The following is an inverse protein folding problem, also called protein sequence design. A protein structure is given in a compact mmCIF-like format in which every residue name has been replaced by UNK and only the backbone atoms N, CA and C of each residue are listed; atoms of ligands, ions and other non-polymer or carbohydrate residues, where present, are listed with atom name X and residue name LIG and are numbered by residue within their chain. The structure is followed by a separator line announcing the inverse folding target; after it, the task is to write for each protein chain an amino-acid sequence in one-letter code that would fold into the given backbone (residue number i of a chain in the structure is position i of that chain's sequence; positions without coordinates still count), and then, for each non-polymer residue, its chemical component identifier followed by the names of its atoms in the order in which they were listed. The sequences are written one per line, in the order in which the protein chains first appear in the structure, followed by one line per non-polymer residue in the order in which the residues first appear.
data_IF_383363270259
#
_entry.id   IF_383363270259
#
_cell.length_a   1.000
_cell.length_b   1.000
_cell.length_c   1.000
_cell.angle_alpha   90.00
_cell.angle_beta   90.00
_cell.angle_gamma   90.00
#
_symmetry.space_group_name_H-M   'P 1'
#
loop_
_entity.id
_entity.type
_entity.pdbx_description
1 polymer ?
#
# COMPACT_ATOMS: atom_id res chain seq x y z
N UNK A 1 3.08 21.80 23.51
CA UNK A 1 2.42 20.56 22.47
C UNK A 1 2.96 19.15 22.61
N UNK A 2 2.76 18.42 22.34
CA UNK A 2 2.63 17.13 22.16
C UNK A 2 2.96 16.79 20.84
N UNK A 3 3.71 15.54 21.09
CA UNK A 3 5.33 15.75 19.89
C UNK A 3 4.25 14.72 18.61
N UNK A 4 4.19 15.73 17.52
CA UNK A 4 3.41 14.88 16.68
C UNK A 4 4.06 13.13 16.30
N UNK A 5 3.13 12.42 16.25
CA UNK A 5 3.63 10.85 15.79
C UNK A 5 3.56 11.18 14.35
N UNK A 6 4.60 10.08 13.70
CA UNK A 6 5.28 10.01 12.47
C UNK A 6 5.12 8.65 11.96
N UNK A 7 5.09 8.58 10.72
CA UNK A 7 5.21 6.70 10.28
C UNK A 7 6.29 6.26 10.60
N UNK A 8 7.38 6.95 10.50
CA UNK A 8 8.93 6.05 11.05
C UNK A 8 8.68 5.10 12.50
N UNK A 9 8.05 5.83 13.34
CA UNK A 9 8.20 5.57 14.26
C UNK A 9 7.30 3.99 14.72
N UNK A 10 7.67 3.52 16.30
CA UNK A 10 6.75 1.98 15.76
C UNK A 10 5.25 2.29 15.73
N UNK A 11 4.59 3.18 16.39
CA UNK A 11 2.95 3.43 16.01
C UNK A 11 2.84 3.37 14.70
N UNK A 12 3.73 3.95 13.60
CA UNK A 12 3.14 4.10 12.48
C UNK A 12 3.48 2.44 11.34
N UNK A 13 4.45 2.24 12.00
CA UNK A 13 4.88 0.43 11.89
C UNK A 13 3.54 -0.45 11.72
N UNK A 14 3.38 -0.27 13.03
CA UNK A 14 2.33 -1.21 13.68
C UNK A 14 0.50 -0.46 12.85
N UNK A 15 0.69 0.61 12.29
CA UNK A 15 -0.36 1.25 12.40
C UNK A 15 -0.72 0.44 10.73
N UNK A 16 0.22 0.86 9.80
CA UNK A 16 0.28 -0.05 8.23
C UNK A 16 0.38 -0.82 8.14
N UNK A 17 1.02 -2.01 9.29
CA UNK A 17 0.76 -3.59 9.38
C UNK A 17 -1.11 -3.96 9.41
N UNK A 18 -1.47 -3.26 10.87
CA UNK A 18 -2.38 -3.44 11.06
C UNK A 18 -3.63 -3.17 9.42
N UNK A 19 -3.43 -2.01 8.77
CA UNK A 19 -4.12 -1.58 8.18
C UNK A 19 -4.22 -2.96 6.44
N UNK A 20 -2.72 -3.41 6.71
CA UNK A 20 -2.67 -4.34 5.23
C UNK A 20 -3.16 -5.59 5.96
N UNK A 21 -3.00 -5.73 7.06
CA UNK A 21 -3.48 -7.07 7.30
C UNK A 21 -5.09 -7.00 7.48
N UNK A 22 -5.71 -5.96 7.64
CA UNK A 22 -7.08 -5.48 7.45
C UNK A 22 -7.64 -5.61 5.98
N UNK A 23 -6.92 -4.49 4.82
CA UNK A 23 -7.52 -5.09 3.42
C UNK A 23 -6.67 -6.03 2.52
N UNK A 24 -5.67 -6.44 3.16
CA UNK A 24 -5.20 -7.58 2.36
C UNK A 24 -5.20 -8.95 3.12
N UNK A 25 -5.89 -9.90 3.53
CA UNK A 25 -6.21 -10.62 3.97
C UNK A 25 -4.97 -12.25 3.74
N UNK A 26 -5.21 -12.30 2.76
CA UNK A 26 -4.11 -12.86 1.78
C UNK A 26 -2.32 -13.01 2.27
N UNK A 27 -2.05 -11.38 2.62
CA UNK A 27 -0.61 -11.09 2.86
C UNK A 27 -0.88 -11.63 4.32
N UNK A 28 -0.32 -12.82 4.64
CA UNK A 28 0.08 -12.88 6.11
C UNK A 28 0.67 -12.24 6.86
N UNK A 29 2.12 -12.03 6.41
CA UNK A 29 3.36 -11.70 6.42
C UNK A 29 2.98 -10.03 6.53
N UNK A 30 1.71 -9.78 5.88
CA UNK A 30 2.07 -8.19 5.70
C UNK A 30 2.99 -7.93 4.48
N UNK A 31 3.88 -6.53 4.50
CA UNK A 31 4.82 -6.17 4.32
C UNK A 31 5.89 -6.77 4.98
N UNK A 32 6.86 -6.72 3.42
CA UNK A 32 8.22 -7.30 4.00
C UNK A 32 9.17 -6.04 4.24
N UNK A 33 10.27 -6.44 4.89
CA UNK A 33 11.18 -5.28 5.60
C UNK A 33 11.41 -3.73 4.93
N UNK A 34 12.40 -4.39 3.66
CA UNK A 34 12.89 -3.39 2.61
C UNK A 34 11.32 -2.43 1.92
N UNK A 35 10.44 -3.36 2.04
CA UNK A 35 9.11 -2.49 1.21
C UNK A 35 8.56 -1.22 2.46
N UNK A 36 8.96 -1.89 4.07
CA UNK A 36 8.45 -0.91 4.90
C UNK A 36 9.25 0.48 5.04
N UNK A 37 10.65 -0.01 4.99
CA UNK A 37 11.54 1.13 5.04
C UNK A 37 11.09 2.23 3.54
N UNK A 38 10.80 1.82 2.68
CA UNK A 38 10.52 2.84 1.61
C UNK A 38 9.12 2.96 1.68
N UNK A 39 7.47 2.44 2.57
CA UNK A 39 6.54 2.92 2.34
C UNK A 39 6.43 4.24 3.85
N UNK A 40 7.13 3.99 4.62
CA UNK A 40 6.96 4.41 6.49
C UNK A 40 8.06 6.23 5.67
N UNK A 41 9.30 6.26 4.95
CA UNK A 41 9.48 7.64 4.33
C UNK A 41 8.53 8.32 3.29
N UNK A 42 7.64 7.23 2.58
CA UNK A 42 6.78 7.75 1.59
C UNK A 42 5.59 8.57 2.34
N UNK A 43 4.98 7.63 2.91
CA UNK A 43 3.87 8.11 4.13
C UNK A 43 4.01 9.99 4.59
N UNK A 44 5.55 9.64 5.35
CA UNK A 44 6.00 11.33 5.74
C UNK A 44 5.97 12.25 4.31
N UNK A 45 5.75 11.99 2.86
CA UNK A 45 6.11 12.74 2.05
C UNK A 45 7.30 13.20 1.60
N UNK A 46 8.50 11.66 2.02
CA UNK A 46 9.77 11.41 1.90
C UNK A 46 9.85 10.99 0.34
N UNK A 47 10.67 11.73 -0.52
CA UNK A 47 11.08 11.04 -1.65
C UNK A 47 12.31 9.97 -1.49
N UNK A 48 11.97 9.24 -2.69
CA UNK A 48 12.55 7.70 -2.29
C UNK A 48 12.92 6.89 -3.62
N UNK A 49 13.96 6.55 -3.78
CA UNK A 49 14.25 5.23 -4.80
C UNK A 49 14.05 4.01 -4.37
N UNK A 50 13.97 2.91 -5.27
CA UNK A 50 13.66 1.45 -4.34
C UNK A 50 13.84 1.00 -5.68
N UNK A 51 15.41 0.33 -5.54
CA UNK A 51 16.03 -0.61 -6.56
C UNK A 51 15.87 -2.12 -5.60
N UNK A 52 15.65 -2.85 -6.63
CA UNK A 52 14.95 -4.64 -6.47
C UNK A 52 15.00 -5.28 -7.74
N UNK A 53 15.00 -6.49 -7.00
CA UNK A 53 14.95 -7.65 -8.17
C UNK A 53 13.94 -7.44 -8.85
N UNK A 54 13.48 -8.42 -9.76
CA UNK A 54 12.71 -8.64 -10.63
C UNK A 54 11.81 -9.86 -9.82
N UNK A 55 10.45 -9.57 -9.47
CA UNK A 55 9.59 -10.39 -8.47
C UNK A 55 9.72 -10.12 -7.51
N UNK A 56 10.24 -9.42 -6.89
CA UNK A 56 10.75 -9.36 -5.03
C UNK A 56 9.57 -8.17 -4.23
N UNK A 57 8.36 -8.02 -5.49
CA UNK A 57 7.33 -7.46 -5.00
C UNK A 57 7.61 -5.78 -5.02
N UNK A 58 8.00 -5.24 -5.58
CA UNK A 58 8.48 -3.58 -5.76
C UNK A 58 7.25 -2.92 -5.73
N UNK A 59 5.74 -3.46 -6.67
CA UNK A 59 5.01 -3.11 -6.52
C UNK A 59 4.12 -2.56 -5.06
N UNK A 60 4.48 -3.88 -4.05
CA UNK A 60 3.47 -2.90 -3.02
C UNK A 60 4.43 -1.65 -2.27
N UNK A 61 5.60 -1.51 -2.51
CA UNK A 61 5.89 -0.17 -1.79
C UNK A 61 5.75 0.97 -2.67
N UNK A 62 5.26 1.07 -3.65
CA UNK A 62 4.12 2.14 -4.02
C UNK A 62 2.97 2.05 -4.15
N UNK A 63 2.18 1.04 -4.35
CA UNK A 63 0.89 0.74 -3.77
C UNK A 63 0.41 1.23 -2.42
N UNK A 64 1.38 0.39 -1.19
CA UNK A 64 0.42 0.45 -0.18
C UNK A 64 0.36 2.16 0.26
N UNK A 65 1.21 3.03 -0.23
CA UNK A 65 1.00 4.55 0.56
C UNK A 65 -0.08 5.02 0.37
N UNK A 66 -1.06 4.74 -0.68
CA UNK A 66 -2.41 5.32 -1.34
C UNK A 66 -3.33 4.54 -0.36
N UNK A 67 -3.34 2.89 -0.45
CA UNK A 67 -4.22 2.42 0.22
C UNK A 67 -4.57 2.84 2.12
N UNK A 68 -3.04 3.04 2.70
CA UNK A 68 -3.23 3.64 3.90
C UNK A 68 -3.95 4.37 4.50
N UNK A 69 -3.67 5.51 3.24
CA UNK A 69 -3.91 7.14 3.69
C UNK A 69 -5.87 7.30 3.24
N UNK A 70 -5.96 6.08 2.30
CA UNK A 70 -7.52 6.18 2.07
C UNK A 70 -8.30 5.26 3.51
N UNK A 71 -7.76 4.15 3.54
CA UNK A 71 -8.79 3.42 4.55
C UNK A 71 -8.18 4.66 5.93
N UNK A 72 -7.48 5.31 6.33
CA UNK A 72 -7.53 6.07 7.07
C UNK A 72 -8.58 7.39 6.91
N UNK A 73 -8.53 7.81 5.61
CA UNK A 73 -8.96 8.76 5.36
C UNK A 73 -10.92 8.55 5.78
N UNK A 74 -10.98 7.19 4.83
CA UNK A 74 -12.86 6.48 5.65
C UNK A 74 -13.18 6.23 7.03
N UNK A 75 -12.01 5.79 8.07
CA UNK A 75 -11.91 4.94 8.83
C UNK A 75 -11.30 6.12 10.17
N UNK A 76 -11.37 7.79 10.10
CA UNK A 76 -10.43 8.54 10.80
C UNK A 76 -10.19 8.08 12.79
N UNK A 77 -11.05 7.66 13.29
CA UNK A 77 -11.60 6.98 14.34
C UNK A 77 -10.57 5.82 15.12
N UNK A 78 -10.26 4.84 13.87
CA UNK A 78 -10.03 3.57 14.21
C UNK A 78 -8.49 3.35 14.26
N UNK A 79 -8.06 4.56 14.33
CA UNK A 79 -6.28 4.68 13.83
C UNK A 79 -5.69 5.99 14.95
N UNK A 80 -4.21 5.96 15.33
CA UNK A 80 -3.62 6.90 15.59
C UNK A 80 -3.64 8.43 14.42
N UNK A 81 -3.56 9.52 14.94
CA UNK A 81 -3.36 10.49 14.88
C UNK A 81 -2.08 11.19 13.86
N UNK A 82 -2.05 9.96 13.27
CA UNK A 82 -0.64 9.98 12.13
C UNK A 82 -0.84 11.12 11.21
N UNK A 83 0.25 11.46 10.82
CA UNK A 83 0.05 12.48 9.37
C UNK A 83 -0.66 12.10 8.06
N UNK A 84 -1.86 12.92 7.47
CA UNK A 84 -2.27 12.33 6.59
C UNK A 84 -3.12 13.41 5.85
N UNK A 85 -3.61 13.02 4.44
CA UNK A 85 -3.92 14.01 4.00
C UNK A 85 -5.60 13.32 3.40
N UNK A 86 -6.20 14.49 3.53
CA UNK A 86 -8.11 13.92 3.09
C UNK A 86 -8.79 13.32 1.78
N UNK A 87 -7.55 13.64 1.03
CA UNK A 87 -7.49 13.32 -0.45
C UNK A 87 -6.63 12.61 -1.40
N UNK A 88 -5.90 11.46 -0.90
CA UNK A 88 -4.72 10.96 -1.18
C UNK A 88 -4.62 10.74 -2.94
N UNK A 89 -4.23 11.24 -3.50
CA UNK A 89 -3.89 10.77 -4.85
C UNK A 89 -2.60 10.26 -5.47
N UNK A 90 -2.72 9.29 -6.43
CA UNK A 90 -1.23 8.97 -6.45
C UNK A 90 -1.36 8.91 -8.35
N UNK A 91 -0.23 9.26 -8.73
CA UNK A 91 -0.08 8.97 -10.14
C UNK A 91 1.12 7.82 -10.21
N UNK A 92 0.89 7.44 -11.38
CA UNK A 92 2.05 6.24 -11.51
C UNK A 92 2.35 5.90 -12.91
N UNK A 93 3.62 6.24 -13.46
CA UNK A 93 4.06 6.71 -15.38
C UNK A 93 5.13 5.08 -15.12
N UNK A 94 4.57 4.64 -16.22
CA UNK A 94 5.53 3.39 -16.54
C UNK A 94 5.56 3.21 -18.06
N UNK A 95 6.85 3.55 -18.22
CA UNK A 95 7.26 2.96 -19.78
C UNK A 95 6.26 2.11 -20.58
N UNK A 96 6.08 0.63 -19.93
CA UNK A 96 5.40 -0.42 -21.39
C UNK A 96 3.65 -0.38 -20.99
N UNK A 97 3.31 -0.05 -21.53
CA UNK A 97 1.85 -0.34 -22.05
C UNK A 97 1.19 -1.72 -21.17
N UNK A 98 1.49 -2.81 -21.41
CA UNK A 98 1.41 -3.83 -20.67
C UNK A 98 1.38 -3.91 -19.22
N UNK A 99 2.62 -3.64 -18.61
CA UNK A 99 2.90 -3.07 -17.46
C UNK A 99 2.04 -2.27 -16.27
N UNK A 100 1.68 -1.99 -17.29
CA UNK A 100 0.21 -0.78 -16.95
C UNK A 100 -0.71 -1.40 -16.38
N UNK A 101 -1.46 -1.67 -17.23
CA UNK A 101 -2.53 -2.79 -17.59
C UNK A 101 -2.79 -3.82 -16.74
N UNK A 102 -1.12 -4.44 -16.28
CA UNK A 102 -1.15 -5.53 -14.80
C UNK A 102 -1.10 -4.63 -14.11
N UNK A 103 -0.87 -3.32 -13.49
CA UNK A 103 -0.97 -2.72 -12.67
C UNK A 103 -2.30 -2.00 -12.61
N UNK A 104 -3.09 -1.54 -13.65
CA UNK A 104 -3.93 -1.12 -12.68
C UNK A 104 -5.30 -2.48 -12.65
N UNK A 105 -5.13 -3.29 -13.35
CA UNK A 105 -5.63 -4.34 -12.38
C UNK A 105 -4.99 -4.84 -11.06
N UNK A 106 -4.39 -4.90 -11.19
CA UNK A 106 -3.85 -5.12 -9.67
C UNK A 106 -4.56 -4.57 -8.97
N UNK A 107 -4.66 -3.19 -9.19
CA UNK A 107 -5.02 -1.62 -8.15
C UNK A 107 -6.66 -1.84 -8.07
N UNK A 108 -7.22 -2.36 -8.84
CA UNK A 108 -8.85 -2.37 -9.30
C UNK A 108 -8.76 -3.24 -8.02
N UNK A 109 -8.71 -4.62 -8.19
CA UNK A 109 -8.39 -6.13 -7.22
C UNK A 109 -8.31 -5.36 -6.21
N UNK A 110 -7.76 -4.88 -5.40
CA UNK A 110 -7.03 -4.35 -3.94
C UNK A 110 -8.40 -3.22 -3.32
N UNK A 111 -8.60 -2.15 -4.28
CA UNK A 111 -9.46 -1.23 -4.00
C UNK A 111 -11.32 -1.34 -3.49
N UNK A 112 -11.21 -2.66 -5.09
CA UNK A 112 -12.98 -2.87 -5.18
C UNK A 112 -13.17 -4.41 -4.84
N UNK A 113 -13.00 -5.11 -3.72
CA UNK A 113 -12.67 -6.87 -3.50
C UNK A 113 -14.36 -7.08 -3.89
N UNK A 114 -14.67 -6.70 -4.18
CA UNK A 114 -16.37 -7.10 -4.16
C UNK A 114 -16.98 -6.74 -5.75
N UNK A 115 -16.17 -6.74 -6.71
CA UNK A 115 -17.03 -6.62 -8.14
C UNK A 115 -16.61 -7.50 -8.96
N UNK A 116 -17.41 -7.97 -9.72
CA UNK A 116 -17.95 -9.59 -9.93
C UNK A 116 -16.28 -9.80 -11.05
N UNK A 117 -15.39 -9.02 -11.61
CA UNK A 117 -13.63 -9.06 -11.93
C UNK A 117 -13.00 -9.06 -11.00
N UNK A 118 -12.97 -8.84 -9.88
CA UNK A 118 -11.81 -9.23 -8.66
C UNK A 118 -11.89 -10.21 -8.46
N UNK A 119 -13.05 -11.57 -7.78
CA UNK A 119 -12.74 -12.67 -7.54
C UNK A 119 -12.53 -13.59 -8.97
N UNK A 120 -12.56 -13.61 -10.32
CA UNK A 120 -12.08 -14.54 -11.03
C UNK A 120 -10.72 -14.12 -10.54
N UNK A 121 -10.06 -12.81 -10.56
CA UNK A 121 -8.24 -12.66 -10.45
C UNK A 121 -7.99 -13.18 -9.30
N UNK A 122 -7.65 -13.42 -8.11
CA UNK A 122 -7.59 -13.70 -7.39
C UNK A 122 -6.79 -15.25 -7.25
N UNK A 123 -7.58 -16.05 -8.07
CA UNK A 123 -7.08 -17.32 -8.73
C UNK A 123 -5.96 -17.49 -9.58
N UNK A 124 -5.80 -16.44 -10.11
CA UNK A 124 -4.52 -16.21 -11.43
C UNK A 124 -3.24 -16.02 -10.90
N UNK A 125 -3.38 -15.42 -9.61
CA UNK A 125 -2.08 -14.45 -9.14
C UNK A 125 -1.23 -14.94 -8.10
N UNK A 126 -2.06 -16.60 -7.80
CA UNK A 126 -1.12 -17.08 -6.56
C UNK A 126 0.30 -18.12 -7.19
N UNK A 127 0.31 -18.13 -8.51
CA UNK A 127 1.23 -18.59 -9.48
C UNK A 127 2.51 -17.57 -9.37
N UNK A 128 2.93 -16.11 -8.60
CA UNK A 128 3.71 -15.36 -9.28
C UNK A 128 4.27 -14.84 -7.34
N UNK A 129 4.09 -15.31 -6.63
CA UNK A 129 4.32 -15.24 -5.22
C UNK A 129 5.23 -16.28 -4.94
#
# INVERSE_FOLDING_TARGET
MAPKLRWRDPIGRETTQKIIKKLLPTWKNGLQDFQLDIVMPTLNGVDGMLLTATGDGKSAAFMIPILVLQEMACNPLEYPDLPRTSKPIRLVINQRRASQEILSKRLNSLVYPHSHTAKRMSQTLEGWL
#
